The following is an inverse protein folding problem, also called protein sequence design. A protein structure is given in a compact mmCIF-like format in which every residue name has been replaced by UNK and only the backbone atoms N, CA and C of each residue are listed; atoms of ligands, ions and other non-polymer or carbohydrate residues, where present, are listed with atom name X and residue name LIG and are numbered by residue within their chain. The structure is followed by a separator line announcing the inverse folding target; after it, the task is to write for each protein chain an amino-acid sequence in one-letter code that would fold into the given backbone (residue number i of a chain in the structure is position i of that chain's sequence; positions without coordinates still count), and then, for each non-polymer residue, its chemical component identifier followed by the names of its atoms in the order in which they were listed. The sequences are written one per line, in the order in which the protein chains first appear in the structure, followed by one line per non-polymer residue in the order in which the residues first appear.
data_IF_940907379349
#
_entry.id   IF_940907379349
#
_cell.length_a   1.000
_cell.length_b   1.000
_cell.length_c   1.000
_cell.angle_alpha   90.00
_cell.angle_beta   90.00
_cell.angle_gamma   90.00
#
_symmetry.space_group_name_H-M   'P 1'
#
loop_
_entity.id
_entity.type
_entity.pdbx_description
1 polymer ?
#
# COMPACT_ATOMS: atom_id res chain seq x y z
N UNK A 1 -3.94 -19.52 3.22
CA UNK A 1 -3.38 -20.84 2.51
C UNK A 1 -2.68 -21.59 2.67
N UNK A 2 -1.12 -21.06 3.07
CA UNK A 2 0.06 -22.16 3.83
C UNK A 2 -0.18 -22.71 4.50
N UNK A 3 -1.00 -22.26 5.93
CA UNK A 3 -1.42 -22.51 7.24
C UNK A 3 -1.99 -23.95 6.92
N UNK A 4 -3.39 -23.70 6.43
CA UNK A 4 -4.16 -25.18 5.53
C UNK A 4 -3.19 -26.24 5.35
N UNK A 5 -2.62 -25.97 4.33
CA UNK A 5 -1.23 -26.79 3.13
C UNK A 5 -0.84 -27.00 4.30
N UNK A 6 0.10 -26.63 4.81
CA UNK A 6 0.71 -27.29 6.42
C UNK A 6 -0.13 -28.08 7.28
N UNK A 7 -1.13 -27.64 7.71
CA UNK A 7 -1.84 -28.37 8.89
C UNK A 7 -2.59 -29.64 7.67
N UNK A 8 -2.84 -29.74 6.78
CA UNK A 8 -3.24 -30.95 6.15
C UNK A 8 -2.12 -32.23 5.56
N UNK A 9 -0.88 -31.47 5.23
CA UNK A 9 0.21 -32.39 5.27
C UNK A 9 0.84 -32.55 6.54
N UNK A 10 -0.07 -32.72 7.58
CA UNK A 10 0.29 -32.90 9.52
C UNK A 10 1.03 -32.52 9.86
N UNK A 11 1.60 -31.27 9.51
CA UNK A 11 2.29 -30.13 10.42
C UNK A 11 1.66 -29.24 11.42
N UNK A 12 2.33 -28.12 12.17
CA UNK A 12 1.98 -27.28 12.98
C UNK A 12 2.42 -25.75 12.29
N UNK A 13 1.40 -24.98 11.86
CA UNK A 13 2.35 -24.12 11.10
C UNK A 13 2.32 -22.78 12.03
N UNK A 14 1.46 -23.00 12.81
CA UNK A 14 1.82 -21.86 14.11
C UNK A 14 2.45 -22.38 15.93
N UNK A 15 3.30 -21.46 16.12
CA UNK A 15 3.33 -20.33 16.06
C UNK A 15 4.45 -19.82 15.00
N UNK A 16 4.83 -19.22 14.27
CA UNK A 16 5.72 -18.78 13.44
C UNK A 16 5.97 -17.03 13.22
N UNK A 17 6.99 -16.70 13.05
CA UNK A 17 7.88 -15.08 12.96
C UNK A 17 7.56 -14.45 11.94
N UNK A 18 6.75 -13.43 12.33
CA UNK A 18 6.08 -12.06 11.37
C UNK A 18 7.08 -10.72 11.28
N UNK A 19 7.96 -10.28 10.80
CA UNK A 19 8.85 -9.43 10.29
C UNK A 19 7.95 -8.29 9.89
N UNK A 20 7.34 -7.45 9.89
CA UNK A 20 6.87 -6.01 9.50
C UNK A 20 6.46 -5.14 9.97
N UNK A 21 5.97 -4.15 9.42
CA UNK A 21 5.22 -2.56 9.93
C UNK A 21 3.90 -3.56 10.29
N UNK A 22 3.15 -3.47 11.16
CA UNK A 22 1.67 -4.10 11.44
C UNK A 22 1.06 -2.98 11.17
N UNK A 23 0.19 -3.76 9.72
CA UNK A 23 -0.96 -3.42 9.41
C UNK A 23 -0.92 -2.50 7.97
N UNK A 24 0.45 -2.12 7.87
CA UNK A 24 0.94 -1.85 6.65
C UNK A 24 1.64 -2.17 5.54
N UNK A 25 0.72 -2.23 4.32
CA UNK A 25 1.24 -3.41 3.24
C UNK A 25 2.02 -2.27 2.36
N UNK A 26 2.96 -1.44 2.80
CA UNK A 26 3.99 -0.59 2.42
C UNK A 26 5.44 -1.26 2.29
N UNK A 27 5.89 -0.86 1.05
CA UNK A 27 7.33 -1.37 0.63
C UNK A 27 8.21 -0.88 1.36
N UNK A 28 9.18 -1.28 1.95
CA UNK A 28 10.05 -0.53 2.69
C UNK A 28 11.58 -1.72 3.43
N UNK A 29 12.31 -0.53 4.09
CA UNK A 29 13.39 -1.60 4.62
C UNK A 29 12.97 -2.02 6.05
N UNK A 30 12.94 -3.40 5.88
CA UNK A 30 12.34 -4.41 7.30
C UNK A 30 14.15 -4.62 7.91
N UNK A 31 15.34 -4.76 7.42
CA UNK A 31 16.19 -4.76 8.21
C UNK A 31 17.40 -3.39 8.40
N UNK A 32 17.20 -2.55 9.24
CA UNK A 32 17.17 -1.64 9.50
C UNK A 32 19.06 -1.42 10.44
N UNK A 33 19.94 -0.80 9.05
CA UNK A 33 21.10 -0.69 9.19
C UNK A 33 21.98 0.51 9.34
N UNK A 34 22.99 1.19 9.61
CA UNK A 34 23.48 2.47 9.38
C UNK A 34 23.67 2.46 7.98
N UNK A 35 23.44 3.91 7.71
CA UNK A 35 23.87 4.37 6.22
C UNK A 35 25.51 4.18 6.01
N UNK A 36 26.13 4.47 6.68
CA UNK A 36 28.12 4.89 6.45
C UNK A 36 28.67 3.77 6.84
N UNK A 37 27.77 2.49 6.45
CA UNK A 37 28.72 0.89 6.24
C UNK A 37 28.92 0.79 4.88
N UNK A 38 30.11 0.46 4.54
CA UNK A 38 30.09 -0.53 3.38
C UNK A 38 29.45 -1.58 2.65
N UNK A 39 29.76 -1.66 1.55
CA UNK A 39 29.00 -2.76 0.80
C UNK A 39 29.44 -3.76 1.53
N UNK A 40 30.50 -4.43 1.86
CA UNK A 40 31.10 -5.25 2.78
C UNK A 40 30.31 -5.60 3.95
N UNK A 41 30.32 -4.82 4.46
CA UNK A 41 29.85 -4.43 5.98
C UNK A 41 28.35 -4.66 6.09
N UNK A 42 27.93 -4.14 5.37
CA UNK A 42 26.19 -4.55 4.85
C UNK A 42 25.70 -5.96 4.47
N UNK A 43 26.43 -6.50 3.12
CA UNK A 43 26.22 -8.24 3.45
C UNK A 43 26.81 -8.71 4.54
N UNK A 44 27.57 -8.76 5.24
CA UNK A 44 28.05 -9.49 6.64
C UNK A 44 26.96 -9.30 7.75
N UNK A 45 26.29 -8.04 7.30
CA UNK A 45 25.34 -7.98 8.64
C UNK A 45 23.64 -8.46 8.25
N UNK A 46 23.56 -8.60 7.18
CA UNK A 46 22.40 -9.28 6.13
C UNK A 46 22.58 -11.02 6.66
N UNK A 47 23.71 -11.19 6.27
CA UNK A 47 24.04 -12.75 6.39
C UNK A 47 23.77 -13.11 7.80
N UNK A 48 24.51 -12.31 9.07
CA UNK A 48 24.07 -12.47 9.99
C UNK A 48 22.71 -12.24 10.81
N UNK A 49 21.73 -11.47 10.31
CA UNK A 49 20.42 -11.44 10.78
C UNK A 49 20.07 -12.77 9.72
N UNK A 50 20.01 -13.37 8.59
CA UNK A 50 19.59 -14.13 8.08
C UNK A 50 19.57 -15.30 8.67
N UNK A 51 20.88 -15.59 9.30
CA UNK A 51 21.42 -17.02 10.05
C UNK A 51 20.63 -16.95 11.51
N UNK A 52 20.84 -15.67 12.11
CA UNK A 52 20.04 -15.53 13.52
C UNK A 52 18.31 -15.74 13.17
N UNK A 53 17.80 -15.81 12.16
CA UNK A 53 16.47 -15.65 12.25
C UNK A 53 16.23 -16.96 11.58
N UNK A 54 17.05 -17.23 10.70
CA UNK A 54 16.77 -19.29 10.70
C UNK A 54 16.98 -19.68 11.77
N UNK A 55 18.03 -19.42 12.69
CA UNK A 55 18.51 -20.32 13.66
C UNK A 55 17.08 -20.20 14.94
N UNK A 56 16.89 -19.01 15.14
CA UNK A 56 15.29 -18.93 15.81
C UNK A 56 14.10 -19.39 15.00
N UNK A 57 13.98 -19.86 14.20
CA UNK A 57 12.60 -20.24 13.11
C UNK A 57 12.94 -21.62 13.67
N UNK A 58 14.01 -22.69 13.28
CA UNK A 58 14.91 -24.13 13.38
C UNK A 58 14.04 -24.26 15.14
N UNK A 59 13.95 -23.81 16.14
CA UNK A 59 14.42 -24.03 17.30
C UNK A 59 12.44 -24.12 17.60
N UNK A 60 11.78 -23.20 17.66
CA UNK A 60 11.15 -22.59 18.42
C UNK A 60 9.91 -22.25 16.89
N UNK A 61 10.07 -22.33 15.83
CA UNK A 61 8.67 -21.90 15.42
C UNK A 61 8.62 -22.73 13.86
N UNK A 62 7.47 -22.38 12.89
CA UNK A 62 7.66 -23.20 11.70
C UNK A 62 7.80 -22.30 10.52
N UNK A 63 8.38 -21.35 10.80
CA UNK A 63 8.46 -20.05 9.59
C UNK A 63 8.70 -18.81 9.94
N UNK A 64 9.38 -18.23 9.26
CA UNK A 64 9.88 -16.49 9.32
C UNK A 64 8.88 -15.99 7.96
N UNK A 65 8.73 -14.90 7.91
CA UNK A 65 8.23 -14.26 7.14
C UNK A 65 8.30 -13.17 7.33
N UNK A 66 9.37 -12.11 6.22
CA UNK A 66 9.69 -11.07 6.25
C UNK A 66 8.51 -9.95 4.98
N UNK A 67 7.48 -9.65 5.36
CA UNK A 67 6.63 -9.01 4.14
C UNK A 67 7.51 -7.58 3.72
N UNK A 68 6.97 -7.14 2.62
CA UNK A 68 6.72 -6.01 1.93
C UNK A 68 8.43 -5.23 1.97
N UNK A 69 9.56 -6.22 2.16
CA UNK A 69 10.46 -5.93 1.97
C UNK A 69 11.21 -5.22 0.74
N UNK A 70 12.47 -4.72 0.79
CA UNK A 70 13.06 -3.57 -0.36
C UNK A 70 13.64 -4.97 -1.35
N UNK A 71 13.42 -5.05 -2.15
CA UNK A 71 14.18 -5.88 -3.80
C UNK A 71 15.44 -6.08 -3.56
N UNK A 72 16.09 -5.22 -2.84
CA UNK A 72 17.64 -5.14 -2.14
C UNK A 72 17.74 -6.06 -0.91
N UNK A 73 16.70 -6.36 -0.65
CA UNK A 73 16.63 -7.02 1.32
C UNK A 73 16.25 -8.57 0.55
N UNK A 74 15.16 -8.54 -0.30
CA UNK A 74 14.89 -9.86 -0.97
C UNK A 74 16.02 -10.76 -1.66
N UNK A 75 16.81 -9.96 -2.35
CA UNK A 75 17.57 -10.76 -3.08
C UNK A 75 18.93 -11.74 -1.91
N UNK A 76 18.78 -10.46 -1.20
CA UNK A 76 20.30 -10.90 -0.18
C UNK A 76 19.74 -11.94 0.39
N UNK A 77 18.33 -12.39 1.31
CA UNK A 77 17.52 -12.92 1.95
C UNK A 77 17.83 -14.34 1.10
N UNK A 78 17.34 -13.83 -0.56
CA UNK A 78 17.10 -15.49 -1.56
C UNK A 78 18.43 -15.59 -1.55
N UNK A 79 19.77 -15.33 -1.26
CA UNK A 79 21.39 -16.04 -0.77
C UNK A 79 21.40 -16.90 0.23
N UNK A 80 20.17 -16.70 1.05
CA UNK A 80 20.03 -17.09 2.53
C UNK A 80 19.00 -18.34 2.50
N UNK A 81 18.86 -18.89 2.02
CA UNK A 81 17.44 -19.90 1.64
C UNK A 81 16.18 -19.38 2.09
N UNK A 82 16.09 -18.21 2.11
CA UNK A 82 15.05 -17.51 2.02
C UNK A 82 13.84 -17.60 0.80
N UNK A 83 12.47 -17.84 0.74
CA UNK A 83 12.09 -18.26 -0.62
C UNK A 83 11.61 -16.49 -1.06
N UNK A 84 11.91 -15.88 -2.03
CA UNK A 84 11.35 -14.27 -2.17
C UNK A 84 9.73 -15.19 -3.20
N UNK A 85 8.92 -14.46 -2.42
CA UNK A 85 7.24 -13.74 -3.28
C UNK A 85 7.63 -12.69 -3.71
N UNK A 86 6.97 -12.36 -5.06
CA UNK A 86 6.55 -10.97 -5.77
C UNK A 86 5.20 -11.49 -5.82
N UNK A 87 4.89 -10.09 -5.42
CA UNK A 87 3.60 -9.55 -5.53
C UNK A 87 3.06 -8.70 -5.97
N UNK A 88 1.94 -8.00 -6.38
CA UNK A 88 1.82 -6.57 -6.82
C UNK A 88 0.64 -5.65 -6.06
N UNK A 89 1.08 -4.38 -6.54
CA UNK A 89 0.07 -3.25 -6.27
C UNK A 89 0.32 -2.50 -7.10
N UNK A 90 -0.81 -1.34 -7.09
CA UNK A 90 -1.19 -0.68 -7.81
C UNK A 90 -1.03 1.01 -7.63
N UNK A 91 0.24 1.63 -8.23
CA UNK A 91 1.37 2.84 -7.62
C UNK A 91 0.82 3.59 -9.16
N UNK A 92 0.33 5.23 -8.45
CA UNK A 92 0.11 6.52 -9.42
C UNK A 92 1.54 7.20 -9.59
N UNK A 93 2.30 7.11 -10.74
CA UNK A 93 3.75 7.72 -11.35
C UNK A 93 3.41 9.01 -11.70
N UNK A 94 3.74 10.52 -10.79
CA UNK A 94 4.16 11.36 -11.74
C UNK A 94 5.40 11.92 -12.99
N UNK A 95 5.12 11.63 -14.44
CA UNK A 95 5.85 11.31 -15.08
C UNK A 95 6.14 13.20 -15.16
N UNK A 96 6.47 14.38 -14.50
CA UNK A 96 6.22 15.61 -14.60
C UNK A 96 5.03 16.31 -15.02
N UNK A 97 4.05 15.93 -14.60
CA UNK A 97 2.79 16.71 -14.90
C UNK A 97 2.86 18.42 -14.49
N UNK A 98 2.30 19.00 -15.19
CA UNK A 98 2.24 20.71 -14.45
C UNK A 98 1.45 20.72 -13.73
N UNK A 99 0.23 19.93 -14.10
CA UNK A 99 -1.26 19.79 -13.09
C UNK A 99 -2.12 18.77 -13.64
N UNK A 100 -3.15 18.97 -12.60
CA UNK A 100 -4.30 17.64 -13.39
C UNK A 100 -4.27 17.39 -14.97
N UNK A 101 -4.69 18.13 -15.22
CA UNK A 101 -5.18 18.53 -16.93
C UNK A 101 -4.10 17.91 -17.79
N UNK A 102 -2.77 18.32 -17.29
CA UNK A 102 -1.72 17.42 -18.41
C UNK A 102 -1.52 16.26 -18.18
N UNK A 103 -1.90 16.09 -16.72
CA UNK A 103 -1.81 14.34 -16.85
C UNK A 103 -3.18 13.55 -17.16
N UNK A 104 -4.41 14.25 -17.35
CA UNK A 104 -5.36 13.62 -17.98
C UNK A 104 -5.54 13.85 -19.37
N UNK A 105 -4.56 14.78 -19.83
CA UNK A 105 -4.17 14.46 -21.77
C UNK A 105 -3.18 13.56 -21.43
N UNK A 106 -2.56 12.74 -21.02
CA UNK A 106 -1.46 11.63 -20.93
C UNK A 106 -2.25 10.63 -21.40
N UNK A 107 -4.06 10.58 -20.76
CA UNK A 107 -4.73 9.28 -21.22
C UNK A 107 -5.46 9.32 -22.16
N UNK A 108 -5.92 7.80 -22.97
CA UNK A 108 -6.99 7.60 -23.95
C UNK A 108 -7.78 8.62 -23.90
N UNK A 109 -8.65 9.24 -24.38
CA UNK A 109 -9.97 9.81 -24.69
C UNK A 109 -10.75 9.32 -23.69
N UNK A 110 -11.55 7.92 -23.64
CA UNK A 110 -12.17 7.25 -22.90
C UNK A 110 -12.27 7.19 -21.79
N UNK A 111 -11.07 7.30 -20.89
CA UNK A 111 -10.43 7.21 -19.75
C UNK A 111 -10.69 8.43 -19.22
N UNK A 112 -9.81 9.61 -20.11
CA UNK A 112 -10.12 10.73 -19.57
C UNK A 112 -11.83 11.35 -19.49
N UNK A 113 -12.20 11.36 -20.07
CA UNK A 113 -13.85 11.64 -19.96
C UNK A 113 -14.47 10.93 -18.99
N UNK A 114 -13.71 9.70 -18.70
CA UNK A 114 -14.69 8.96 -17.20
C UNK A 114 -14.10 9.79 -16.16
N UNK A 115 -13.22 10.11 -16.28
CA UNK A 115 -12.45 11.05 -14.72
C UNK A 115 -13.17 11.99 -15.41
N UNK A 116 -13.10 13.00 -16.16
CA UNK A 116 -14.18 14.16 -15.76
C UNK A 116 -15.54 13.92 -15.73
N UNK A 117 -16.23 13.26 -16.06
CA UNK A 117 -17.57 12.78 -15.71
C UNK A 117 -17.91 12.75 -14.44
N UNK A 118 -17.22 11.67 -13.97
CA UNK A 118 -16.64 11.30 -12.15
C UNK A 118 -16.14 12.32 -11.42
N UNK A 119 -15.72 13.41 -11.88
CA UNK A 119 -15.47 14.82 -11.33
C UNK A 119 -16.60 15.80 -11.22
N UNK A 120 -17.02 15.82 -12.29
CA UNK A 120 -18.23 16.75 -12.43
C UNK A 120 -19.29 16.29 -11.72
N UNK A 121 -19.31 14.80 -11.19
CA UNK A 121 -20.87 14.33 -10.51
C UNK A 121 -20.74 14.68 -9.33
N UNK A 122 -19.24 14.67 -8.64
CA UNK A 122 -19.21 15.38 -7.22
C UNK A 122 -19.55 16.91 -7.27
N UNK A 123 -18.72 17.63 -8.49
CA UNK A 123 -19.36 19.30 -8.47
C UNK A 123 -20.80 19.47 -8.48
N UNK A 124 -21.14 18.75 -9.47
CA UNK A 124 -22.66 18.96 -9.84
C UNK A 124 -24.13 18.99 -8.25
N UNK A 125 -23.04 17.60 -7.61
CA UNK A 125 -23.99 17.73 -6.12
C UNK A 125 -23.45 18.51 -4.69
N UNK A 126 -23.30 19.81 -5.42
CA UNK A 126 -22.33 20.95 -4.39
C UNK A 126 -21.38 20.62 -3.33
N UNK A 127 -20.76 19.29 -3.21
CA UNK A 127 -19.65 18.29 -2.31
C UNK A 127 -18.25 19.52 -2.68
N UNK A 128 -17.95 20.46 -1.29
CA UNK A 128 -16.77 21.08 -1.24
C UNK A 128 -15.86 19.74 -0.84
N UNK A 129 -14.72 19.62 -1.26
CA UNK A 129 -13.55 18.85 -0.87
C UNK A 129 -12.28 20.10 -0.33
N UNK A 130 -12.08 19.81 1.13
CA UNK A 130 -11.04 20.41 1.61
C UNK A 130 -9.69 19.56 1.80
N UNK A 131 -8.84 19.61 1.34
CA UNK A 131 -7.35 19.69 1.96
C UNK A 131 -6.54 20.31 3.05
N UNK A 132 -6.01 19.50 3.81
CA UNK A 132 -5.74 19.92 5.18
C UNK A 132 -4.35 18.84 5.11
N UNK A 133 -3.43 19.76 5.80
CA UNK A 133 -2.11 19.23 5.85
C UNK A 133 -1.50 19.51 7.38
N UNK A 134 -0.27 18.88 7.99
CA UNK A 134 -0.16 19.33 9.34
C UNK A 134 -0.79 20.01 10.26
N UNK A 135 -0.50 21.10 10.57
CA UNK A 135 -1.63 21.77 11.55
C UNK A 135 -2.68 22.44 11.08
N UNK A 136 -2.76 22.29 10.01
CA UNK A 136 -3.66 22.82 9.31
C UNK A 136 -4.99 21.93 9.87
N UNK A 137 -4.68 20.28 10.53
CA UNK A 137 -5.75 19.25 11.02
C UNK A 137 -5.86 19.66 12.29
N UNK A 138 -7.21 19.85 12.71
CA UNK A 138 -7.83 20.44 14.13
C UNK A 138 -8.16 19.21 14.91
N UNK A 139 -7.79 19.14 16.12
CA UNK A 139 -8.60 18.30 16.91
C UNK A 139 -10.19 17.33 16.54
N UNK A 140 -10.87 18.29 16.17
CA UNK A 140 -12.23 17.84 15.31
C UNK A 140 -12.14 17.34 13.82
N UNK A 141 -11.29 17.39 13.19
CA UNK A 141 -10.88 17.03 11.96
C UNK A 141 -10.22 15.41 11.97
N UNK A 142 -9.53 15.29 13.38
CA UNK A 142 -9.52 14.07 13.76
C UNK A 142 -10.15 13.01 14.36
N UNK A 143 -11.33 13.58 15.11
CA UNK A 143 -12.16 12.68 15.39
C UNK A 143 -13.30 12.53 14.08
N UNK A 144 -13.55 13.32 13.27
CA UNK A 144 -14.35 12.87 12.26
C UNK A 144 -13.73 11.51 11.54
N UNK A 145 -12.35 11.56 11.45
CA UNK A 145 -11.15 10.73 10.79
C UNK A 145 -11.54 9.01 11.17
N UNK A 146 -11.68 9.41 12.40
CA UNK A 146 -11.75 8.19 13.70
C UNK A 146 -12.81 7.54 13.13
N UNK A 147 -14.33 8.59 13.26
CA UNK A 147 -15.50 8.10 13.11
C UNK A 147 -15.65 7.75 11.81
N UNK A 148 -15.22 8.28 10.51
CA UNK A 148 -15.28 7.53 9.29
C UNK A 148 -14.96 6.15 9.19
N UNK A 149 -13.62 5.76 9.93
CA UNK A 149 -12.75 4.81 10.18
C UNK A 149 -13.37 4.08 10.43
N UNK A 150 -13.74 3.90 11.70
CA UNK A 150 -15.04 3.38 12.46
C UNK A 150 -15.71 2.51 11.82
N UNK A 151 -16.68 3.63 10.80
CA UNK A 151 -17.65 3.40 10.12
C UNK A 151 -17.43 2.55 8.92
N UNK A 152 -16.29 2.54 8.39
CA UNK A 152 -15.97 1.36 7.21
C UNK A 152 -15.25 0.37 8.04
N UNK A 153 -15.14 0.30 9.16
CA UNK A 153 -14.51 -0.81 10.08
C UNK A 153 -15.33 -2.03 9.83
N UNK A 154 -16.84 -1.22 10.61
CA UNK A 154 -18.15 -1.99 11.07
C UNK A 154 -18.57 -2.50 9.55
N UNK A 155 -18.48 -2.08 8.51
CA UNK A 155 -19.16 -2.57 7.29
C UNK A 155 -18.31 -3.16 6.33
N UNK A 156 -16.92 -3.49 6.34
CA UNK A 156 -16.70 -4.01 5.99
C UNK A 156 -15.72 -5.56 7.06
N UNK A 157 -15.09 -5.67 7.97
CA UNK A 157 -14.77 -5.88 9.00
C UNK A 157 -14.82 -6.61 10.15
N UNK A 158 -16.33 -6.07 10.68
CA UNK A 158 -16.91 -5.98 12.35
C UNK A 158 -16.35 -5.80 12.85
N UNK A 159 -15.06 -5.63 12.83
CA UNK A 159 -14.15 -4.84 14.15
C UNK A 159 -13.08 -3.89 13.42
N UNK A 160 -12.63 -2.93 14.03
CA UNK A 160 -11.67 -1.95 13.87
C UNK A 160 -10.41 -2.47 14.59
N UNK A 161 -9.68 -2.09 13.96
CA UNK A 161 -7.81 -2.82 14.91
C UNK A 161 -7.41 -1.88 15.19
N UNK A 162 -7.62 -0.21 14.93
CA UNK A 162 -7.08 0.85 15.42
C UNK A 162 -8.11 1.34 16.46
N UNK A 163 -7.68 1.64 17.45
CA UNK A 163 -8.71 2.47 18.33
C UNK A 163 -8.41 4.27 18.49
N UNK A 164 -9.70 4.45 19.14
CA UNK A 164 -9.10 6.57 19.33
C UNK A 164 -7.86 6.77 19.42
N UNK A 165 -6.76 6.18 20.40
CA UNK A 165 -5.50 6.63 20.55
C UNK A 165 -4.75 6.76 20.17
N UNK A 166 -4.57 5.38 19.01
CA UNK A 166 -3.71 5.85 17.90
C UNK A 166 -3.94 7.27 17.00
N UNK A 167 -5.30 7.71 16.81
CA UNK A 167 -4.96 8.76 15.95
C UNK A 167 -5.13 9.81 16.92
N UNK A 168 -5.04 10.17 18.42
CA UNK A 168 -4.19 10.88 19.04
C UNK A 168 -3.22 10.70 18.97
N UNK A 169 -2.38 9.45 19.41
CA UNK A 169 -0.94 9.41 18.80
C UNK A 169 0.12 10.42 18.00
N UNK A 170 -1.02 10.12 16.28
CA UNK A 170 -0.68 10.59 14.95
C UNK A 170 -0.76 11.99 15.39
N UNK A 171 -1.85 12.25 15.76
CA UNK A 171 -1.74 14.16 16.29
C UNK A 171 -0.86 14.62 16.87
N UNK A 172 -0.49 14.16 17.87
CA UNK A 172 0.05 14.62 18.77
C UNK A 172 2.09 14.24 18.34
N UNK A 173 2.53 13.01 17.24
CA UNK A 173 3.96 12.89 17.14
C UNK A 173 4.03 13.13 15.84
N UNK A 174 2.96 12.54 14.66
CA UNK A 174 3.14 12.20 13.39
C UNK A 174 2.10 13.36 12.02
N UNK A 175 1.49 14.37 12.73
CA UNK A 175 0.76 15.51 12.09
C UNK A 175 1.60 15.78 11.07
N UNK A 176 2.90 16.00 11.01
CA UNK A 176 3.47 16.72 9.71
C UNK A 176 3.38 15.55 8.34
N UNK A 177 3.28 14.71 9.08
CA UNK A 177 3.10 13.43 7.80
C UNK A 177 2.06 12.90 7.45
N UNK A 178 0.60 13.80 7.85
CA UNK A 178 -0.53 13.24 7.56
C UNK A 178 -1.31 14.47 6.49
N UNK A 179 -1.99 13.94 5.87
CA UNK A 179 -2.82 15.06 4.64
C UNK A 179 -3.84 14.13 4.64
N UNK A 180 -5.29 14.87 5.15
CA UNK A 180 -6.89 14.43 5.30
C UNK A 180 -7.80 15.47 4.39
N UNK A 181 -7.95 14.50 3.34
CA UNK A 181 -9.15 15.21 2.11
C UNK A 181 -10.38 14.61 2.42
N UNK A 182 -11.03 16.12 3.13
CA UNK A 182 -12.35 15.99 3.31
C UNK A 182 -13.82 16.36 2.37
N UNK A 183 -14.71 15.55 2.11
CA UNK A 183 -15.95 16.48 1.77
C UNK A 183 -16.81 16.24 2.65
N UNK A 184 -17.28 17.93 2.02
CA UNK A 184 -18.70 18.13 3.24
C UNK A 184 -19.89 18.82 1.89
N UNK A 185 -20.62 18.59 2.50
CA UNK A 185 -22.43 18.78 1.76
C UNK A 185 -22.96 19.53 3.08
N UNK A 186 -23.14 20.78 2.47
CA UNK A 186 -24.32 22.00 3.25
C UNK A 186 -23.57 22.12 4.48
N UNK A 187 -21.98 22.15 4.83
CA UNK A 187 -21.28 22.37 5.73
C UNK A 187 -21.21 21.33 6.81
N UNK A 188 -21.65 20.12 6.78
CA UNK A 188 -21.59 18.95 7.33
C UNK A 188 -20.10 18.14 6.86
N UNK A 189 -19.15 17.83 7.47
CA UNK A 189 -17.94 16.86 6.78
C UNK A 189 -18.75 15.31 7.01
N UNK A 190 -19.23 14.71 5.30
CA UNK A 190 -19.95 13.60 5.00
C UNK A 190 -18.80 12.39 4.99
N UNK A 191 -17.01 12.73 4.50
CA UNK A 191 -16.50 11.90 4.26
C UNK A 191 -14.90 12.51 4.37
N UNK A 192 -13.86 11.43 4.85
CA UNK A 192 -12.59 11.42 4.60
C UNK A 192 -11.61 10.62 3.95
N UNK A 193 -10.43 11.29 3.74
CA UNK A 193 -9.27 9.88 3.46
C UNK A 193 -7.93 10.44 4.03
N UNK A 194 -7.63 9.39 4.61
CA UNK A 194 -6.52 10.07 5.26
C UNK A 194 -5.17 9.38 4.26
N UNK A 195 -4.16 9.70 4.18
CA UNK A 195 -2.99 9.65 3.63
C UNK A 195 -1.61 9.97 4.42
N UNK A 196 -0.54 9.20 4.28
CA UNK A 196 0.69 9.06 4.92
C UNK A 196 1.84 10.27 4.26
N UNK A 197 1.85 11.33 4.47
CA UNK A 197 3.03 12.09 3.36
C UNK A 197 5.21 11.00 3.78
N UNK A 198 5.25 10.40 2.77
CA UNK A 198 6.52 10.10 3.05
C UNK A 198 7.87 10.80 2.23
N UNK A 199 8.53 10.34 1.74
CA UNK A 199 9.60 11.29 1.25
C UNK A 199 9.46 11.67 -0.24
N UNK A 200 8.91 10.98 -1.25
CA UNK A 200 8.60 11.58 -2.20
C UNK A 200 7.35 10.66 -2.68
N UNK A 201 6.62 9.88 -2.07
CA UNK A 201 5.31 9.27 -2.24
C UNK A 201 4.38 9.63 -1.21
N UNK A 202 3.04 9.73 -1.66
CA UNK A 202 1.98 9.71 -1.18
C UNK A 202 1.29 8.55 -0.49
N UNK A 203 1.20 8.15 0.21
CA UNK A 203 0.52 6.51 1.11
C UNK A 203 -0.71 6.76 1.10
N UNK A 204 -1.86 6.38 0.56
CA UNK A 204 -3.35 6.13 0.95
C UNK A 204 -3.59 4.90 2.06
N UNK A 205 -4.33 5.10 3.02
CA UNK A 205 -4.67 4.38 4.51
C UNK A 205 -5.63 4.52 4.88
N UNK A 206 -6.60 5.42 4.89
CA UNK A 206 -8.20 5.15 5.74
C UNK A 206 -8.89 5.77 4.94
N UNK A 207 -10.34 5.43 4.74
CA UNK A 207 -11.39 6.28 4.29
C UNK A 207 -12.68 5.79 4.87
N UNK A 208 -13.28 7.30 4.98
CA UNK A 208 -14.81 6.42 5.27
C UNK A 208 -15.75 7.36 5.12
N UNK A 209 -16.96 7.20 4.87
CA UNK A 209 -17.97 8.33 4.67
C UNK A 209 -19.15 7.69 5.50
N UNK A 210 -20.30 8.70 5.97
CA UNK A 210 -21.73 8.57 6.85
C UNK A 210 -22.87 8.02 5.52
N UNK A 211 -22.22 8.65 3.90
CA UNK A 211 -23.29 8.76 2.88
C UNK A 211 -22.90 7.50 1.85
N UNK A 212 -23.79 6.99 1.27
CA UNK A 212 -23.04 6.48 0.36
C UNK A 212 -23.26 7.44 -0.92
N UNK A 213 -22.34 7.74 -1.64
CA UNK A 213 -22.27 8.65 -2.94
C UNK A 213 -21.43 8.44 -4.15
N UNK A 214 -21.95 8.09 -5.75
CA UNK A 214 -21.24 8.03 -6.27
C UNK A 214 -19.84 8.76 -6.57
N UNK A 215 -18.50 7.68 -6.53
CA UNK A 215 -17.70 8.67 -7.20
C UNK A 215 -16.83 9.22 -5.78
N UNK A 216 -17.60 9.37 -5.10
CA UNK A 216 -17.05 10.17 -3.45
C UNK A 216 -15.55 9.51 -3.21
N UNK A 217 -15.16 7.76 -3.23
CA UNK A 217 -14.20 7.34 -2.90
C UNK A 217 -12.94 8.00 -4.02
N UNK A 218 -13.47 7.76 -4.99
CA UNK A 218 -12.31 8.19 -6.18
C UNK A 218 -11.89 9.67 -6.10
N UNK A 219 -13.09 10.26 -6.11
CA UNK A 219 -12.52 11.88 -5.68
C UNK A 219 -11.27 12.01 -4.89
N UNK A 220 -11.90 11.48 -3.37
CA UNK A 220 -10.69 11.79 -2.30
C UNK A 220 -9.88 11.03 -1.98
N UNK A 221 -9.89 10.03 -2.69
CA UNK A 221 -8.67 8.94 -2.54
C UNK A 221 -7.44 8.62 -3.45
N UNK A 222 -8.25 8.60 -4.71
CA UNK A 222 -6.92 8.93 -6.22
C UNK A 222 -7.30 10.46 -6.39
N UNK A 223 -8.26 10.94 -6.91
CA UNK A 223 -8.16 12.40 -7.84
C UNK A 223 -7.55 13.47 -7.05
N UNK A 224 -8.01 13.97 -5.98
CA UNK A 224 -7.38 14.47 -5.12
C UNK A 224 -6.11 14.37 -4.81
N UNK A 225 -5.50 13.11 -4.39
CA UNK A 225 -4.11 12.81 -4.08
C UNK A 225 -3.32 12.50 -4.98
N UNK A 226 -4.13 12.70 -5.79
CA UNK A 226 -3.20 12.99 -8.09
C UNK A 226 -2.74 14.27 -7.91
N UNK A 227 -3.99 15.32 -8.12
CA UNK A 227 -3.46 16.63 -8.06
C UNK A 227 -2.40 16.99 -6.81
N UNK A 228 -2.64 16.74 -5.50
CA UNK A 228 -1.97 17.03 -4.80
C UNK A 228 -0.16 17.00 -4.72
N UNK A 229 -0.07 15.64 -4.97
CA UNK A 229 1.06 14.87 -5.28
C UNK A 229 1.95 15.36 -6.44
N UNK A 230 0.94 15.70 -7.66
CA UNK A 230 1.59 16.91 -8.77
C UNK A 230 2.05 18.38 -8.33
N UNK A 231 1.13 18.71 -7.54
CA UNK A 231 1.22 20.10 -6.57
C UNK A 231 2.69 20.15 -6.00
N UNK A 232 2.85 19.08 -5.17
CA UNK A 232 3.89 19.33 -4.44
C UNK A 232 4.83 18.36 -4.65
N UNK A 233 5.38 17.79 -6.62
CA UNK A 233 6.43 17.30 -7.05
C UNK A 233 6.65 16.11 -5.98
N UNK A 234 5.32 15.15 -5.51
CA UNK A 234 5.67 14.05 -4.97
C UNK A 234 5.90 12.70 -6.90
N UNK A 235 6.78 11.96 -6.00
CA UNK A 235 7.01 11.17 -7.67
C UNK A 235 5.68 10.00 -7.49
N UNK A 236 5.26 9.17 -6.53
CA UNK A 236 4.17 8.21 -6.15
C UNK A 236 3.23 8.80 -5.57
N UNK A 237 2.02 8.01 -5.98
CA UNK A 237 0.72 8.02 -4.85
C UNK A 237 0.09 6.34 -4.66
N UNK A 238 0.74 5.52 -3.63
CA UNK A 238 -0.12 4.51 -3.44
C UNK A 238 -1.54 4.04 -2.61
N UNK A 239 -2.36 4.04 -3.61
CA UNK A 239 -3.62 3.86 -3.40
C UNK A 239 -4.25 2.92 -2.58
N UNK A 240 -3.40 2.16 -1.79
CA UNK A 240 -3.79 0.91 -1.08
C UNK A 240 -3.55 -0.39 -1.55
N UNK A 241 -3.46 -1.39 -0.93
CA UNK A 241 -3.24 -3.27 -1.64
C UNK A 241 -4.07 -3.26 -2.48
N UNK A 242 -5.58 -3.32 -2.72
CA UNK A 242 -6.59 -3.89 -3.79
C UNK A 242 -7.07 -2.61 -4.44
N UNK A 243 -7.22 -3.72 -5.99
CA UNK A 243 -8.10 -3.06 -6.79
C UNK A 243 -7.89 -2.74 -7.87
N UNK A 244 -8.29 -3.31 -8.90
CA UNK A 244 -8.11 -3.53 -10.74
C UNK A 244 -8.33 -1.99 -11.30
N UNK A 245 -9.46 -1.44 -10.71
CA UNK A 245 -10.36 -0.45 -10.42
C UNK A 245 -9.29 1.17 -10.81
N UNK A 246 -8.22 0.86 -9.93
CA UNK A 246 -7.53 2.28 -9.88
C UNK A 246 -6.89 2.05 -11.35
N UNK A 247 -6.50 1.17 -12.36
CA UNK A 247 -6.03 1.40 -13.22
C UNK A 247 -6.41 2.33 -14.67
N UNK A 248 -8.42 1.79 -14.62
CA UNK A 248 -8.60 3.35 -14.85
C UNK A 248 -8.42 4.27 -14.38
N UNK A 249 -7.28 5.27 -13.56
CA UNK A 249 -7.30 5.78 -12.93
C UNK A 249 -5.92 6.44 -12.93
N UNK A 250 -5.04 5.99 -13.67
CA UNK A 250 -3.60 6.04 -14.22
C UNK A 250 -2.71 5.31 -13.06
N UNK A 251 -3.22 3.92 -12.16
CA UNK A 251 -1.82 3.19 -10.84
C UNK A 251 -2.10 2.30 -11.92
N UNK A 252 -0.24 1.86 -11.97
CA UNK A 252 -0.15 0.88 -13.03
C UNK A 252 0.36 0.06 -11.87
N UNK A 253 0.48 -1.57 -12.43
CA UNK A 253 0.97 -2.31 -11.28
C UNK A 253 2.59 -1.95 -11.16
N UNK A 254 2.86 -2.85 -9.82
CA UNK A 254 4.28 -2.59 -9.24
C UNK A 254 4.50 -3.85 -8.58
N UNK A 255 5.88 -4.28 -9.09
CA UNK A 255 6.10 -5.33 -7.96
C UNK A 255 6.48 -5.18 -5.94
N UNK A 256 5.85 -5.92 -6.02
CA UNK A 256 5.85 -5.62 -4.04
C UNK A 256 6.77 -6.95 -3.51
N UNK A 257 7.38 -7.21 -2.86
CA UNK A 257 8.59 -8.44 -2.57
C UNK A 257 7.75 -8.96 -0.55
N UNK A 258 8.48 -10.22 -0.71
CA UNK A 258 8.32 -10.37 0.54
C UNK A 258 9.40 -11.84 0.43
N UNK A 259 9.88 -12.30 1.66
CA UNK A 259 10.77 -12.88 1.95
C UNK A 259 10.31 -13.83 3.18
N UNK A 260 10.18 -15.10 2.69
CA UNK A 260 10.05 -16.52 3.65
C UNK A 260 10.91 -17.43 3.45
N UNK A 261 11.11 -18.10 5.41
CA UNK A 261 11.88 -19.00 5.42
C UNK A 261 11.03 -20.10 6.68
N UNK A 262 10.85 -21.23 5.36
CA UNK A 262 10.01 -22.01 5.90
C UNK A 262 11.37 -23.48 7.51
N UNK A 263 10.84 -23.74 8.43
CA UNK A 263 12.10 -24.88 8.87
C UNK A 263 11.52 -26.02 8.06
N UNK A 264 10.60 -26.58 7.92
CA UNK A 264 10.08 -28.28 7.00
C UNK A 264 10.66 -27.69 5.52
N UNK A 265 11.75 -28.53 5.48
CA UNK A 265 12.42 -28.87 4.08
C UNK A 265 11.08 -28.95 3.19
N UNK A 266 10.62 -30.49 3.40
CA UNK A 266 9.56 -30.82 2.58
C UNK A 266 8.29 -29.80 2.13
N UNK A 267 7.95 -29.24 3.07
CA UNK A 267 7.01 -28.37 2.95
C UNK A 267 7.63 -26.61 2.50
N UNK A 268 8.87 -26.47 2.55
CA UNK A 268 9.50 -25.24 1.99
C UNK A 268 9.69 -25.85 0.58
N UNK A 269 10.18 -26.93 0.06
CA UNK A 269 10.40 -27.04 -1.75
C UNK A 269 9.12 -27.35 -2.11
N UNK A 270 7.95 -27.58 -1.70
CA UNK A 270 6.75 -27.43 -1.91
C UNK A 270 6.10 -25.96 -2.17
N UNK A 271 6.40 -25.01 -1.43
CA UNK A 271 6.11 -23.65 -1.36
C UNK A 271 6.90 -23.11 -2.54
N UNK A 272 8.09 -23.40 -3.04
CA UNK A 272 9.15 -22.92 -3.56
C UNK A 272 8.54 -23.00 -4.76
N UNK A 273 7.96 -24.55 -5.23
CA UNK A 273 7.48 -24.60 -6.48
C UNK A 273 6.11 -23.73 -6.64
N UNK A 274 5.32 -23.56 -5.88
CA UNK A 274 4.06 -22.96 -5.86
C UNK A 274 5.15 -21.22 -6.21
N UNK A 275 5.49 -20.68 -5.33
CA UNK A 275 6.03 -19.35 -5.81
C UNK A 275 6.50 -19.06 -7.05
N UNK A 276 7.27 -20.16 -7.90
CA UNK A 276 7.68 -19.92 -9.06
C UNK A 276 6.54 -19.95 -10.21
N UNK A 277 5.66 -20.39 -9.98
CA UNK A 277 4.31 -20.09 -10.87
C UNK A 277 3.46 -19.24 -10.81
N UNK A 278 3.69 -18.67 -9.42
CA UNK A 278 2.74 -17.51 -8.94
C UNK A 278 3.59 -16.20 -9.63
N UNK A 279 4.84 -16.48 -9.57
CA UNK A 279 5.91 -15.43 -10.48
C UNK A 279 5.15 -15.06 -11.50
N UNK A 280 5.41 -16.70 -12.08
CA UNK A 280 4.98 -15.97 -13.52
C UNK A 280 3.87 -15.48 -14.38
N UNK A 281 2.88 -15.79 -13.60
CA UNK A 281 1.45 -15.34 -13.27
C UNK A 281 1.40 -14.00 -13.25
N UNK A 282 2.46 -13.66 -12.31
CA UNK A 282 1.82 -12.09 -11.59
C UNK A 282 3.31 -11.21 -12.84
N UNK A 283 3.95 -12.06 -12.94
CA UNK A 283 4.79 -11.04 -14.56
C UNK A 283 4.16 -10.97 -15.55
N UNK A 284 3.20 -12.45 -16.20
CA UNK A 284 2.45 -12.09 -17.22
C UNK A 284 1.15 -11.16 -16.89
N UNK A 285 0.34 -11.07 -16.03
CA UNK A 285 -0.29 -10.26 -15.68
C UNK A 285 -0.11 -8.72 -15.30
N UNK A 286 1.19 -8.56 -15.06
CA UNK A 286 2.07 -6.76 -15.05
C UNK A 286 1.89 -6.60 -16.65
N UNK A 287 2.77 -7.61 -17.20
CA UNK A 287 2.80 -7.32 -18.58
C UNK A 287 1.48 -7.03 -19.43
N UNK A 288 0.67 -7.82 -18.98
CA UNK A 288 -0.53 -7.62 -19.84
C UNK A 288 -1.40 -6.20 -19.53
N UNK A 289 -1.37 -5.82 -18.68
CA UNK A 289 -1.67 -4.53 -17.93
C UNK A 289 -0.90 -3.36 -18.68
N UNK A 290 0.07 -3.72 -18.19
CA UNK A 290 1.22 -2.28 -18.77
C UNK A 290 0.88 -2.23 -20.66
N UNK A 291 0.74 -3.55 -21.42
CA UNK A 291 0.68 -3.39 -23.06
C UNK A 291 -0.71 -3.03 -23.08
N UNK A 292 -1.64 -4.02 -22.67
CA UNK A 292 -3.19 -3.80 -23.83
C UNK A 292 -3.91 -3.31 -22.66
N UNK A 293 -3.87 -2.88 -21.17
CA UNK A 293 -4.97 -2.51 -20.37
C UNK A 293 -4.44 -1.04 -19.70
N UNK A 294 -3.34 -0.59 -19.86
CA UNK A 294 -3.02 0.67 -19.53
C UNK A 294 -3.75 1.65 -20.25
N UNK A 295 -4.07 2.48 -18.94
CA UNK A 295 -4.93 3.81 -19.20
C UNK A 295 -4.18 4.98 -20.11
N UNK A 296 -2.95 4.86 -20.48
CA UNK A 296 -2.14 5.70 -20.88
C UNK A 296 -1.76 5.79 -22.87
N UNK A 297 -1.76 7.15 -23.20
CA UNK A 297 -1.64 6.87 -24.81
C UNK A 297 -0.53 6.41 -25.02
N UNK A 298 -0.19 5.07 -26.39
CA UNK A 298 0.93 4.24 -26.87
C UNK A 298 1.19 5.70 -27.45
N UNK A 299 3.10 6.07 -26.99
CA UNK A 299 3.67 7.05 -28.13
C UNK A 299 3.92 6.45 -29.59
#
# INVERSE_FOLDING_TARGET
AWANAYYNAGGNYYPKIQLSVPFTPVTGNRILIKANLTSKEKTNIFNYIAEIIINITNNNFSSAHITFCTKEESVFLGKNKFLTRIGEQFHWKNNNYRDFNDFLKSLISRKRKSILKERKSIRDKNIEVIVKSNKEITARDWKYMYDFYINTADKKWGNAYLNEDFFKLLEKNFSDNILIIFAKEDGDTIAAAMHVIGKNTLYGRYWGSSKKIDYLHFELCYYQAIEWAIVNNYEFVEGGAQGPHKIQRGYLPEKTYSSHYIANENFRNAVKEFLNEEEKIINRDIQMINNKFTPFKKN
#
